data_IF_433760538680
#
_entry.id   IF_433760538680
#
_cell.length_a   1.000
_cell.length_b   1.000
_cell.length_c   1.000
_cell.angle_alpha   90.00
_cell.angle_beta   90.00
_cell.angle_gamma   90.00
#
_symmetry.space_group_name_H-M   'P 1'
#
loop_
_entity.id
_entity.type
_entity.pdbx_description
1 polymer ?
#
# COMPACT_ATOMS: atom_id res chain seq x y z
N UNK A 1 -0.54 -16.51 5.16
CA UNK A 1 -1.54 -16.20 5.50
C UNK A 1 -3.20 -16.31 5.69
N UNK A 2 -3.52 -16.47 6.87
CA UNK A 2 -4.98 -16.70 7.26
C UNK A 2 -6.44 -15.91 6.74
N UNK A 3 -7.13 -15.46 5.94
CA UNK A 3 -8.23 -15.68 5.84
C UNK A 3 -9.24 -16.14 6.44
N UNK A 4 -9.44 -14.97 7.26
CA UNK A 4 -11.45 -15.89 7.77
C UNK A 4 -12.27 -15.40 7.68
N UNK A 5 -13.33 -16.20 7.05
CA UNK A 5 -14.11 -15.98 6.28
C UNK A 5 -15.19 -15.67 7.31
N UNK A 6 -15.45 -14.50 6.94
CA UNK A 6 -17.00 -14.01 7.60
C UNK A 6 -17.84 -14.13 6.40
N UNK A 7 -19.31 -14.48 6.85
CA UNK A 7 -20.10 -14.40 6.04
C UNK A 7 -20.75 -13.28 5.25
N UNK A 8 -21.37 -13.24 3.78
CA UNK A 8 -20.83 -12.79 2.90
C UNK A 8 -21.05 -10.74 3.25
N UNK A 9 -20.55 -9.68 2.53
CA UNK A 9 -20.64 -8.59 2.88
C UNK A 9 -19.89 -8.30 4.19
N UNK A 10 -18.51 -8.55 4.66
CA UNK A 10 -18.05 -7.96 5.53
C UNK A 10 -16.74 -7.06 4.59
N UNK A 11 -16.78 -5.96 4.57
CA UNK A 11 -16.14 -5.40 3.63
C UNK A 11 -14.92 -5.44 3.99
N UNK A 12 -14.41 -5.99 5.11
CA UNK A 12 -13.08 -5.60 5.71
C UNK A 12 -12.30 -6.83 5.90
N UNK A 13 -11.34 -6.58 5.51
CA UNK A 13 -10.32 -8.30 5.35
C UNK A 13 -8.77 -7.77 6.65
N UNK A 14 -9.01 -9.04 7.43
CA UNK A 14 -7.53 -8.64 7.65
C UNK A 14 -6.29 -9.38 7.94
N UNK A 15 -5.07 -8.87 7.13
CA UNK A 15 -3.74 -9.23 7.14
C UNK A 15 -3.22 -9.89 8.42
N UNK A 16 -2.53 -10.91 8.62
CA UNK A 16 -1.62 -11.02 9.66
C UNK A 16 -0.40 -11.44 9.38
N UNK A 17 1.00 -10.70 10.41
CA UNK A 17 2.38 -10.72 9.47
C UNK A 17 2.90 -12.15 9.61
N UNK A 18 3.31 -12.39 8.26
CA UNK A 18 4.65 -13.90 8.63
C UNK A 18 5.42 -13.46 9.39
N UNK A 19 5.88 -13.60 10.45
CA UNK A 19 7.14 -13.42 11.19
C UNK A 19 8.27 -13.73 10.65
N UNK A 20 8.96 -12.58 9.90
CA UNK A 20 10.26 -12.77 9.45
C UNK A 20 11.20 -12.14 10.87
N UNK A 21 12.15 -12.93 11.54
CA UNK A 21 12.47 -12.64 12.79
C UNK A 21 14.01 -11.36 12.02
N UNK A 22 12.96 -10.16 12.53
CA UNK A 22 14.26 -9.06 12.70
C UNK A 22 14.76 -9.21 13.74
N UNK A 23 16.20 -9.81 13.58
CA UNK A 23 17.11 -9.23 14.67
C UNK A 23 17.50 -7.88 15.25
N UNK A 24 17.04 -8.09 15.95
CA UNK A 24 17.86 -6.25 16.57
C UNK A 24 19.10 -5.97 16.53
N UNK A 25 19.57 -5.60 15.78
CA UNK A 25 21.38 -4.88 16.09
C UNK A 25 20.94 -3.39 16.56
N UNK A 26 21.64 -3.52 18.23
CA UNK A 26 22.58 -2.57 18.39
C UNK A 26 22.18 -1.27 18.51
N UNK A 27 22.06 -0.87 20.03
CA UNK A 27 21.80 0.52 20.52
C UNK A 27 22.98 1.45 19.66
N UNK A 28 22.00 3.11 19.49
CA UNK A 28 22.66 4.44 19.14
C UNK A 28 23.40 4.37 19.85
N UNK A 29 24.61 5.04 19.91
CA UNK A 29 25.09 5.96 20.57
C UNK A 29 25.22 7.52 20.13
N UNK A 30 25.16 8.49 20.75
CA UNK A 30 25.04 9.40 20.47
C UNK A 30 25.82 10.49 20.36
N UNK A 31 27.25 10.54 19.22
CA UNK A 31 27.85 11.66 19.39
C UNK A 31 28.61 11.54 17.56
N UNK A 32 28.51 12.96 17.41
CA UNK A 32 28.70 13.13 15.99
C UNK A 32 30.05 13.06 15.50
N UNK A 33 30.36 12.43 14.04
CA UNK A 33 31.85 12.82 13.45
C UNK A 33 31.82 12.29 12.30
N UNK A 34 31.76 13.15 11.40
CA UNK A 34 31.82 12.35 9.60
C UNK A 34 32.46 11.15 9.62
N UNK A 35 32.03 9.73 9.42
CA UNK A 35 32.85 8.69 9.98
C UNK A 35 32.77 8.75 8.18
N UNK A 36 33.77 7.75 7.19
CA UNK A 36 33.15 7.61 5.88
C UNK A 36 32.29 6.28 5.98
N UNK A 37 31.75 6.11 6.43
CA UNK A 37 30.81 4.70 6.31
C UNK A 37 29.38 5.70 6.43
N UNK A 38 29.13 6.58 7.03
CA UNK A 38 28.47 7.34 7.41
C UNK A 38 27.77 8.81 5.91
N UNK A 39 28.67 9.21 5.97
CA UNK A 39 29.29 9.35 4.56
C UNK A 39 28.83 8.76 3.27
N UNK A 40 29.17 7.66 2.87
CA UNK A 40 28.83 6.74 1.90
C UNK A 40 27.60 6.18 1.98
N UNK A 41 26.75 5.58 3.26
CA UNK A 41 25.82 5.54 3.32
C UNK A 41 24.71 6.55 2.85
N UNK A 42 25.38 8.13 3.51
CA UNK A 42 24.22 9.36 2.92
C UNK A 42 24.39 9.32 2.09
N UNK A 43 25.07 9.39 1.02
CA UNK A 43 25.26 9.52 -0.48
C UNK A 43 24.97 8.35 -1.54
N UNK A 44 24.50 7.26 -1.01
CA UNK A 44 23.88 6.04 -2.14
C UNK A 44 22.51 6.34 -1.47
N UNK A 45 21.86 6.77 -0.15
CA UNK A 45 20.59 7.17 -0.05
C UNK A 45 19.88 8.15 -0.52
N UNK A 46 20.96 9.04 -1.04
CA UNK A 46 20.59 10.43 -1.75
C UNK A 46 20.25 10.08 -3.41
N UNK A 47 21.48 9.31 -3.77
CA UNK A 47 21.40 9.03 -4.89
C UNK A 47 20.14 7.63 -5.67
N UNK A 48 19.89 6.82 -4.70
CA UNK A 48 18.52 6.05 -4.59
C UNK A 48 17.25 6.75 -4.72
N UNK A 49 17.49 8.26 -3.84
CA UNK A 49 15.60 9.16 -4.03
C UNK A 49 16.17 9.79 -5.60
N UNK A 50 17.21 10.20 -5.63
CA UNK A 50 17.36 11.12 -7.02
C UNK A 50 16.56 10.18 -8.00
N UNK A 51 17.16 8.82 -8.35
CA UNK A 51 17.00 7.66 -9.20
C UNK A 51 14.86 7.53 -8.93
N UNK A 52 15.08 7.22 -7.57
CA UNK A 52 13.16 6.95 -7.18
C UNK A 52 12.43 7.86 -8.22
N UNK A 53 12.84 9.76 -7.71
CA UNK A 53 12.46 10.58 -8.02
C UNK A 53 11.84 10.70 -9.66
N UNK A 54 13.30 10.37 -10.40
CA UNK A 54 12.71 10.55 -12.16
C UNK A 54 11.72 9.52 -12.09
N UNK A 55 12.07 8.47 -11.82
CA UNK A 55 11.44 7.08 -11.89
C UNK A 55 10.22 7.12 -11.94
N UNK A 56 9.51 7.57 -10.79
CA UNK A 56 8.12 8.78 -10.95
C UNK A 56 7.61 9.13 -11.35
N UNK A 57 8.91 10.41 -12.45
CA UNK A 57 8.47 11.65 -13.01
C UNK A 57 7.91 10.69 -14.26
N UNK A 58 8.92 9.99 -14.88
CA UNK A 58 8.48 9.21 -15.54
C UNK A 58 7.56 8.07 -16.22
N UNK A 59 7.01 8.26 -14.59
CA UNK A 59 6.11 7.14 -14.27
C UNK A 59 6.42 5.53 -15.01
N UNK A 60 7.54 5.01 -14.45
CA UNK A 60 8.46 3.73 -14.59
C UNK A 60 8.05 3.22 -13.73
N UNK A 61 7.53 2.63 -13.61
CA UNK A 61 6.36 1.33 -12.71
C UNK A 61 5.29 0.76 -13.40
N UNK A 62 6.03 -0.74 -12.55
CA UNK A 62 4.85 -1.78 -12.65
C UNK A 62 3.96 -2.44 -11.32
N UNK A 63 3.10 -3.59 -11.72
CA UNK A 63 2.09 -3.78 -10.97
C UNK A 63 3.07 -5.47 -10.96
N UNK A 64 3.33 -5.74 -9.39
CA UNK A 64 3.70 -7.43 -9.27
C UNK A 64 2.73 -7.60 -8.58
N UNK A 65 1.85 -9.29 -9.07
CA UNK A 65 1.10 -9.95 -8.37
C UNK A 65 1.37 -11.05 -7.57
N UNK A 66 0.67 -10.81 -6.52
CA UNK A 66 0.89 -11.85 -5.79
C UNK A 66 -0.71 -12.52 -5.14
N UNK A 67 -0.22 -14.04 -5.45
CA UNK A 67 -2.21 -14.67 -5.27
C UNK A 67 -2.22 -14.36 -3.57
N UNK A 68 -3.32 -14.60 -3.27
CA UNK A 68 -3.64 -14.48 -2.13
C UNK A 68 -4.34 -15.78 -2.11
N UNK A 69 -4.19 -17.43 -1.58
CA UNK A 69 -4.97 -18.38 -1.42
C UNK A 69 -5.82 -18.59 -0.66
N UNK A 70 -7.44 -18.94 -1.01
CA UNK A 70 -8.55 -19.28 0.01
C UNK A 70 -8.20 -20.61 0.78
N UNK A 71 -8.70 -20.45 1.76
CA UNK A 71 -8.42 -22.08 2.71
C UNK A 71 -9.46 -23.29 2.09
N UNK A 72 -10.59 -23.26 1.34
CA UNK A 72 -10.71 -24.20 0.28
C UNK A 72 -10.09 -24.19 -0.78
N UNK A 73 -8.84 -23.20 -0.62
CA UNK A 73 -8.05 -23.90 -2.06
C UNK A 73 -8.24 -23.09 -3.34
N UNK A 74 -7.56 -22.96 -4.05
CA UNK A 74 -8.07 -21.53 -5.27
C UNK A 74 -7.32 -20.18 -5.04
N UNK A 75 -7.48 -19.47 -5.62
CA UNK A 75 -7.23 -17.81 -5.91
C UNK A 75 -8.07 -17.48 -5.09
N UNK A 76 -7.80 -16.60 -4.33
CA UNK A 76 -9.41 -15.65 -3.59
C UNK A 76 -9.37 -14.40 -4.49
N UNK A 77 -7.80 -13.74 -4.43
CA UNK A 77 -7.54 -12.71 -5.07
C UNK A 77 -5.77 -12.29 -5.08
N UNK A 78 -5.72 -11.43 -5.64
CA UNK A 78 -4.25 -10.75 -6.24
C UNK A 78 -3.40 -9.29 -5.40
N UNK A 79 -2.84 -9.47 -4.80
CA UNK A 79 -2.22 -8.38 -4.39
C UNK A 79 -1.49 -7.84 -5.25
N UNK A 80 -1.42 -6.21 -5.69
CA UNK A 80 -1.08 -5.65 -6.46
C UNK A 80 0.12 -4.93 -5.85
N UNK A 81 1.41 -5.12 -5.97
CA UNK A 81 2.39 -4.64 -5.24
C UNK A 81 3.35 -3.51 -6.27
N UNK A 82 3.61 -2.75 -6.21
CA UNK A 82 3.99 -1.39 -6.91
C UNK A 82 5.51 -1.68 -6.76
N UNK A 83 6.12 -1.94 -8.46
CA UNK A 83 7.62 -1.72 -7.88
C UNK A 83 7.92 -0.79 -9.10
N UNK A 84 9.05 -0.18 -8.20
CA UNK A 84 9.68 1.33 -9.19
C UNK A 84 10.95 0.62 -10.12
N UNK A 85 11.16 1.32 -11.29
CA UNK A 85 11.75 0.59 -12.35
C UNK A 85 13.05 2.01 -12.59
N UNK A 86 14.28 1.57 -12.14
CA UNK A 86 15.17 2.62 -13.56
C UNK A 86 15.10 3.13 -14.32
N UNK A 87 16.23 3.46 -14.73
CA UNK A 87 16.05 3.99 -15.95
C UNK A 87 16.22 2.72 -16.83
N UNK A 88 17.50 1.59 -16.64
CA UNK A 88 17.83 0.79 -17.31
C UNK A 88 16.63 -0.71 -17.35
N UNK A 89 15.52 -0.18 -16.46
CA UNK A 89 14.11 -1.49 -16.31
C UNK A 89 14.59 -2.13 -15.09
N UNK A 90 15.21 -2.04 -14.40
CA UNK A 90 15.89 -2.92 -12.69
C UNK A 90 14.83 -2.46 -11.85
N UNK A 91 14.34 -3.25 -10.80
CA UNK A 91 13.17 -2.73 -9.75
C UNK A 91 14.34 -2.32 -8.68
N UNK A 92 14.32 -0.92 -8.58
CA UNK A 92 14.77 -0.26 -7.35
C UNK A 92 13.91 -1.02 -5.65
N UNK A 93 14.43 -1.65 -5.12
CA UNK A 93 13.99 -2.47 -4.17
C UNK A 93 13.51 -1.44 -3.08
N UNK A 94 11.98 -1.45 -2.84
CA UNK A 94 11.01 -0.65 -1.83
C UNK A 94 11.82 -0.69 -0.38
N UNK A 95 12.74 -1.83 0.18
CA UNK A 95 13.20 -1.27 1.32
C UNK A 95 14.51 -0.38 1.77
N UNK A 96 14.59 0.39 0.39
CA UNK A 96 16.21 1.31 -0.06
C UNK A 96 15.16 2.53 -0.39
N UNK A 97 13.99 2.66 -0.07
CA UNK A 97 13.19 4.29 0.11
C UNK A 97 12.14 4.60 0.75
N UNK A 98 11.71 3.40 0.69
CA UNK A 98 10.01 3.45 1.03
C UNK A 98 9.60 4.08 2.35
N UNK A 99 10.72 3.85 3.27
CA UNK A 99 10.78 4.41 4.88
C UNK A 99 11.25 5.66 5.19
N UNK A 100 11.48 6.78 3.53
CA UNK A 100 12.11 7.72 3.95
C UNK A 100 11.51 8.66 2.88
N UNK A 101 10.65 7.90 2.53
CA UNK A 101 9.44 8.72 1.60
C UNK A 101 7.89 8.68 1.83
N UNK A 102 7.68 7.43 2.31
CA UNK A 102 6.11 7.22 2.56
C UNK A 102 5.11 8.41 3.05
N UNK A 103 6.04 9.49 3.64
CA UNK A 103 5.38 10.46 4.45
C UNK A 103 5.53 11.47 3.67
N UNK A 104 5.78 11.82 2.60
CA UNK A 104 6.44 12.81 1.53
C UNK A 104 5.17 12.95 0.30
N UNK A 105 5.57 13.99 -0.31
CA UNK A 105 4.34 13.69 -1.87
C UNK A 105 4.52 12.53 -2.20
N UNK A 106 6.08 11.70 -2.32
CA UNK A 106 6.54 10.56 -3.55
C UNK A 106 5.54 9.72 -2.85
N UNK A 107 5.30 9.72 -1.58
CA UNK A 107 4.60 8.36 -1.21
C UNK A 107 3.23 8.37 -1.28
N UNK A 108 2.74 9.80 -1.97
CA UNK A 108 1.54 9.63 -2.00
C UNK A 108 1.27 9.52 -3.90
N UNK A 109 2.44 9.93 -4.58
CA UNK A 109 2.75 9.86 -6.22
C UNK A 109 2.70 8.03 -6.66
N UNK A 110 3.30 7.35 -5.89
CA UNK A 110 3.42 5.94 -5.26
C UNK A 110 1.98 5.23 -5.33
N UNK A 111 1.22 5.86 -4.36
CA UNK A 111 -0.13 5.21 -4.12
C UNK A 111 -1.06 5.73 -5.44
N UNK A 112 -0.75 6.65 -6.01
CA UNK A 112 -1.70 7.54 -7.64
C UNK A 112 -1.02 6.24 -8.31
N UNK A 113 0.60 5.90 -8.40
CA UNK A 113 0.44 5.30 -9.76
C UNK A 113 0.21 3.64 -9.45
N UNK A 114 0.49 3.15 -8.36
CA UNK A 114 -0.27 1.91 -7.77
C UNK A 114 -1.92 1.76 -8.00
N UNK A 115 -2.70 2.80 -7.73
CA UNK A 115 -4.03 3.03 -7.87
C UNK A 115 -3.96 3.14 -9.72
N UNK A 116 -3.79 4.25 -10.24
CA UNK A 116 -3.98 3.83 -11.72
C UNK A 116 -3.10 2.45 -12.66
N UNK A 117 -2.72 1.84 -12.09
CA UNK A 117 -1.87 0.59 -12.58
C UNK A 117 -3.15 -0.66 -11.95
N UNK A 118 -3.37 -0.54 -11.05
CA UNK A 118 -4.60 -1.43 -10.49
C UNK A 118 -5.57 -1.62 -11.43
N UNK A 119 -6.17 -0.10 -11.45
CA UNK A 119 -7.16 0.23 -12.54
C UNK A 119 -7.65 -0.01 -13.31
N UNK A 120 -6.01 -0.04 -14.56
CA UNK A 120 -6.35 -0.62 -15.38
C UNK A 120 -5.57 -2.17 -15.55
N UNK A 121 -5.43 -2.81 -14.97
CA UNK A 121 -5.56 -4.43 -14.74
C UNK A 121 -6.93 -4.58 -14.47
N UNK A 122 -7.46 -4.42 -13.36
CA UNK A 122 -9.00 -4.66 -13.36
C UNK A 122 -10.43 -4.54 -14.45
N UNK A 123 -9.69 -3.42 -15.31
CA UNK A 123 -10.57 -3.17 -16.89
C UNK A 123 -10.16 -3.91 -17.49
N UNK A 124 -8.95 -4.20 -17.93
CA UNK A 124 -8.72 -5.33 -18.67
C UNK A 124 -8.74 -6.92 -18.60
N UNK A 125 -9.41 -7.29 -16.87
CA UNK A 125 -9.66 -8.32 -16.71
C UNK A 125 -10.56 -8.44 -16.02
N UNK A 126 -11.95 -8.92 -16.62
CA UNK A 126 -13.07 -8.56 -15.86
C UNK A 126 -13.04 -9.70 -14.63
N UNK A 127 -12.11 -11.11 -14.35
CA UNK A 127 -12.22 -11.95 -13.66
C UNK A 127 -10.60 -11.67 -12.60
N UNK A 128 -10.62 -10.39 -12.83
CA UNK A 128 -9.68 -10.47 -11.85
C UNK A 128 -10.02 -9.36 -10.39
N UNK A 129 -9.85 -10.34 -9.33
CA UNK A 129 -10.08 -9.17 -8.04
C UNK A 129 -8.44 -9.17 -7.43
N UNK A 130 -8.40 -7.44 -6.74
CA UNK A 130 -6.92 -7.10 -6.82
C UNK A 130 -7.02 -6.08 -5.58
N UNK A 131 -6.04 -6.69 -4.46
CA UNK A 131 -5.59 -5.79 -3.80
C UNK A 131 -4.96 -4.91 -4.20
N UNK A 132 -4.68 -3.36 -3.89
CA UNK A 132 -4.28 -2.16 -3.80
C UNK A 132 -3.26 -1.62 -2.41
N UNK A 133 -2.68 -1.36 -2.25
CA UNK A 133 -2.08 -0.90 -1.31
C UNK A 133 -2.24 0.76 -0.83
N UNK A 134 -2.55 1.17 -0.17
CA UNK A 134 -2.81 2.82 0.11
C UNK A 134 -2.58 3.36 1.16
N UNK A 135 -1.80 4.92 2.13
CA UNK A 135 -1.65 5.54 2.59
C UNK A 135 -2.92 6.19 2.78
N UNK A 136 -3.33 6.73 4.56
CA UNK A 136 -4.24 7.25 4.80
C UNK A 136 -4.32 8.61 4.72
N UNK A 137 -3.23 9.11 4.53
CA UNK A 137 -1.98 10.05 3.56
C UNK A 137 -3.14 10.70 2.60
N UNK A 138 -3.21 9.28 1.68
CA UNK A 138 -3.92 9.40 0.37
C UNK A 138 -5.40 10.00 0.33
N UNK A 139 -6.10 9.59 1.65
CA UNK A 139 -7.86 10.22 0.92
C UNK A 139 -8.01 11.40 0.95
N UNK A 140 -7.20 12.63 1.37
CA UNK A 140 -7.44 13.71 1.02
C UNK A 140 -6.14 14.16 0.04
N UNK A 141 -5.91 13.43 -0.64
CA UNK A 141 -4.74 14.01 -1.97
C UNK A 141 -5.88 13.66 -3.01
N UNK A 142 -6.15 15.40 -3.50
CA UNK A 142 -7.03 15.06 -4.89
C UNK A 142 -6.42 14.75 -5.82
N UNK A 143 -5.52 14.26 -6.31
CA UNK A 143 -5.03 13.49 -7.85
C UNK A 143 -5.47 12.23 -7.39
N UNK A 144 -5.05 11.27 -6.29
CA UNK A 144 -5.66 9.97 -5.57
C UNK A 144 -7.20 9.83 -6.41
N UNK A 145 -7.88 10.83 -5.10
CA UNK A 145 -9.56 10.79 -5.53
C UNK A 145 -9.52 10.74 -6.77
N UNK A 146 -9.63 11.68 -7.63
CA UNK A 146 -9.75 12.03 -8.64
C UNK A 146 -9.78 10.84 -9.90
N UNK A 147 -8.91 9.95 -9.92
CA UNK A 147 -8.29 8.83 -10.11
C UNK A 147 -9.14 7.69 -9.95
N UNK A 148 -9.62 7.52 -8.32
CA UNK A 148 -10.37 6.45 -8.46
C UNK A 148 -11.93 6.69 -8.67
N UNK A 149 -12.70 8.41 -8.44
CA UNK A 149 -14.12 8.56 -8.70
C UNK A 149 -13.93 8.41 -10.27
N UNK A 150 -12.90 8.53 -11.25
CA UNK A 150 -13.18 8.90 -12.40
C UNK A 150 -13.86 7.30 -12.76
N UNK A 151 -12.73 5.93 -12.40
CA UNK A 151 -12.70 5.16 -12.58
C UNK A 151 -14.23 4.16 -12.32
N UNK A 152 -14.35 4.09 -10.97
CA UNK A 152 -15.54 3.68 -10.60
C UNK A 152 -16.95 4.55 -11.08
N UNK A 153 -17.04 5.62 -11.45
CA UNK A 153 -18.07 6.42 -12.19
C UNK A 153 -18.17 5.38 -13.15
N UNK A 154 -16.89 5.21 -14.03
CA UNK A 154 -16.96 4.60 -15.92
C UNK A 154 -17.60 3.44 -15.68
N UNK A 155 -16.65 2.49 -14.48
CA UNK A 155 -17.25 1.38 -14.70
C UNK A 155 -17.10 0.99 -13.10
N UNK A 156 -19.00 1.06 -12.87
CA UNK A 156 -19.04 0.00 -11.21
C UNK A 156 -18.57 -0.85 -10.97
N UNK A 157 -18.62 -2.01 -11.88
CA UNK A 157 -17.99 -3.10 -11.59
C UNK A 157 -16.62 -3.55 -11.14
N UNK A 158 -15.96 -2.06 -11.34
CA UNK A 158 -14.50 -2.64 -10.67
C UNK A 158 -14.62 -1.90 -9.10
N UNK A 159 -15.96 -1.95 -8.32
CA UNK A 159 -15.91 -1.67 -7.19
C UNK A 159 -15.90 -2.39 -6.14
N UNK A 160 -16.67 -3.35 -6.53
CA UNK A 160 -16.57 -5.21 -6.21
C UNK A 160 -15.10 -5.97 -6.06
N UNK A 161 -14.44 -5.61 -7.45
CA UNK A 161 -12.94 -6.32 -7.64
C UNK A 161 -12.30 -5.83 -7.19
N UNK A 162 -12.30 -4.52 -6.34
CA UNK A 162 -11.14 -3.39 -5.95
C UNK A 162 -10.85 -3.73 -4.26
N UNK A 163 -9.64 -4.40 -3.88
CA UNK A 163 -9.81 -4.30 -2.48
C UNK A 163 -8.50 -2.85 -2.00
N UNK A 164 -9.19 -2.21 -1.51
CA UNK A 164 -8.01 -0.92 -0.76
C UNK A 164 -7.43 -1.61 0.71
N UNK A 165 -6.08 -1.77 0.32
CA UNK A 165 -5.19 -2.09 1.49
C UNK A 165 -4.58 -1.11 2.12
N UNK A 166 -4.91 -1.19 3.77
CA UNK A 166 -4.58 0.21 4.43
C UNK A 166 -3.49 -0.53 5.87
N UNK A 167 -2.04 -0.15 6.18
CA UNK A 167 -1.60 -0.74 7.54
C UNK A 167 -2.32 -0.41 8.27
N UNK A 168 -2.53 -1.07 9.85
CA UNK A 168 -2.96 -0.49 10.56
C UNK A 168 -2.27 0.62 11.38
N UNK A 169 -0.77 0.74 11.35
CA UNK A 169 -0.38 2.43 11.59
C UNK A 169 -0.70 3.44 10.79
N UNK A 170 -0.66 3.26 9.53
CA UNK A 170 -1.83 4.36 8.41
C UNK A 170 -3.04 4.50 9.14
N UNK A 171 -3.84 4.03 9.33
CA UNK A 171 -5.36 3.78 9.47
C UNK A 171 -5.12 5.19 11.00
N UNK A 172 -4.57 3.89 12.08
CA UNK A 172 -4.38 4.30 13.29
C UNK A 172 -3.73 6.59 13.41
N UNK A 173 -3.28 7.28 12.26
CA UNK A 173 -2.74 8.24 11.74
C UNK A 173 -4.27 9.13 12.10
N UNK A 174 -5.20 8.82 11.40
CA UNK A 174 -6.31 9.91 11.03
C UNK A 174 -7.68 8.63 10.76
N UNK A 175 -7.97 8.14 11.87
CA UNK A 175 -8.77 6.80 12.05
C UNK A 175 -10.47 7.51 11.82
N UNK A 176 -11.09 8.79 12.43
CA UNK A 176 -12.13 8.93 11.67
C UNK A 176 -12.40 9.33 10.41
N UNK A 177 -11.84 10.17 9.78
CA UNK A 177 -11.07 10.21 8.44
C UNK A 177 -10.97 8.82 7.40
N UNK A 178 -10.25 7.78 7.65
CA UNK A 178 -10.45 6.49 7.38
C UNK A 178 -11.63 5.57 7.27
N UNK A 179 -12.25 5.97 8.67
CA UNK A 179 -13.75 5.23 8.66
C UNK A 179 -14.93 5.82 7.75
N UNK A 180 -14.55 7.15 7.81
CA UNK A 180 -15.94 7.67 7.46
C UNK A 180 -15.50 7.30 5.42
N UNK A 181 -14.26 7.73 4.92
CA UNK A 181 -13.76 7.02 3.88
C UNK A 181 -14.08 5.69 3.17
N UNK A 182 -13.60 4.47 4.19
CA UNK A 182 -14.36 3.34 3.94
C UNK A 182 -15.82 3.16 3.55
N UNK A 183 -16.56 3.86 4.33
CA UNK A 183 -18.35 4.14 4.27
C UNK A 183 -18.25 4.58 3.05
N UNK A 184 -18.12 5.65 2.82
CA UNK A 184 -17.98 6.10 1.27
C UNK A 184 -17.75 4.94 0.33
N UNK A 185 -16.66 4.39 0.37
CA UNK A 185 -16.58 3.18 -0.65
C UNK A 185 -17.12 1.94 -0.81
N UNK A 186 -17.81 1.95 0.23
CA UNK A 186 -18.59 0.39 0.37
C UNK A 186 -19.86 0.70 0.09
N UNK A 187 -20.42 1.93 0.03
CA UNK A 187 -21.32 2.16 -0.86
C UNK A 187 -21.32 1.96 -2.25
N UNK A 188 -19.68 1.91 -2.72
CA UNK A 188 -19.49 1.41 -4.12
C UNK A 188 -19.31 0.34 -4.65
N UNK A 189 -19.35 -0.71 -4.02
CA UNK A 189 -18.87 -1.83 -3.52
C UNK A 189 -17.50 -2.23 -3.64
N UNK A 190 -16.65 -1.14 -3.05
CA UNK A 190 -15.23 -1.63 -2.86
C UNK A 190 -14.86 -2.16 -1.61
N UNK A 191 -13.77 -3.08 -1.17
CA UNK A 191 -13.97 -3.70 -0.10
C UNK A 191 -12.05 -3.27 0.49
N UNK A 192 -12.21 -3.58 1.85
CA UNK A 192 -10.97 -3.10 2.25
C UNK A 192 -10.24 -4.04 3.22
N UNK A 193 -8.84 -3.82 3.31
CA UNK A 193 -8.44 -4.75 3.80
C UNK A 193 -7.55 -4.06 5.13
N UNK A 194 -7.14 -4.44 6.37
CA UNK A 194 -6.51 -4.19 7.28
C UNK A 194 -5.33 -5.03 7.48
N UNK A 195 -3.92 -4.86 7.03
CA UNK A 195 -2.50 -4.95 7.18
C UNK A 195 -1.85 -4.84 8.53
N UNK A 196 -0.97 -5.50 8.60
CA UNK A 196 0.19 -5.64 9.68
C UNK A 196 -0.84 -5.68 11.23
N UNK A 197 -2.12 -5.99 10.95
CA UNK A 197 -2.73 -6.15 12.51
C UNK A 197 -2.54 -6.94 13.41
N UNK A 198 -2.25 -6.38 14.93
CA UNK A 198 -1.86 -6.88 15.89
C UNK A 198 -0.20 -6.92 15.77
N UNK A 199 0.38 -6.14 15.08
CA UNK A 199 1.77 -5.84 15.60
C UNK A 199 1.83 -4.30 16.40
N UNK A 200 1.35 -3.85 16.66
CA UNK A 200 0.67 -3.00 18.30
C UNK A 200 -0.47 -1.99 17.99
N UNK A 201 -0.01 -0.58 18.63
CA UNK A 201 -1.22 0.16 19.10
C UNK A 201 -3.16 -0.32 18.78
N UNK A 202 -3.28 -1.27 18.82
CA UNK A 202 -4.56 -1.28 18.53
C UNK A 202 -5.19 -0.27 19.92
N UNK A 203 -5.44 0.59 19.74
CA UNK A 203 -7.31 0.64 20.87
C UNK A 203 -8.31 -0.06 20.04
N UNK A 204 -8.69 -1.41 20.70
CA UNK A 204 -9.90 -1.91 20.51
C UNK A 204 -11.01 -1.45 19.84
N UNK A 205 -11.28 -0.18 20.60
CA UNK A 205 -12.18 0.88 20.45
C UNK A 205 -12.36 1.20 18.65
N UNK A 206 -11.36 1.15 18.23
CA UNK A 206 -11.52 1.88 16.57
C UNK A 206 -11.93 0.49 15.45
N UNK A 207 -11.10 -0.53 15.97
CA UNK A 207 -11.47 -1.88 15.50
C UNK A 207 -12.74 -2.45 14.76
N UNK A 208 -13.55 -2.09 15.88
CA UNK A 208 -15.06 -1.99 15.56
C UNK A 208 -15.77 -1.20 14.62
N UNK A 209 -15.13 0.05 14.62
CA UNK A 209 -15.70 0.91 13.94
C UNK A 209 -15.12 1.30 12.24
N UNK A 210 -14.17 0.29 12.05
CA UNK A 210 -13.13 -0.21 11.03
C UNK A 210 -14.24 -1.42 9.98
#
# INVERSE_FOLDING_TARGET
MYIRDFAPITHLIFKGTEMTQNRKRGRLNPHGNDDPLSAAVSQRDRSTLEMVRSALEHKQVMLAYQPIMAATGGVAFYEGLIRVLDETGRIIPAREFINVIEETEMGRIIDCLALEQGLRALRKNPNLRLSINMSARSIGYGRWKRVLDRNLRNDPTIGERLIMEITETSAMLVPELVIAFMADLQERGVCFALDDFGAGYTSFRYLRDF
#
